data_IF_659000864920
#
_entry.id   IF_659000864920
#
_cell.length_a   1.000
_cell.length_b   1.000
_cell.length_c   1.000
_cell.angle_alpha   90.00
_cell.angle_beta   90.00
_cell.angle_gamma   90.00
#
_symmetry.space_group_name_H-M   'P 1'
#
loop_
_entity.id
_entity.type
_entity.pdbx_description
1 polymer ?
#
# COMPACT_ATOMS: atom_id res chain seq x y z
N UNK A 1 -70.10 43.33 -13.47
CA UNK A 1 -69.09 42.98 -13.84
C UNK A 1 -68.06 42.76 -12.97
N UNK A 2 -67.49 42.55 -11.34
CA UNK A 2 -66.85 42.20 -10.82
C UNK A 2 -66.86 40.65 -10.49
N UNK A 3 -67.73 39.27 -10.93
CA UNK A 3 -67.79 38.41 -10.57
C UNK A 3 -67.09 37.75 -11.74
N UNK A 4 -66.65 38.30 -12.95
CA UNK A 4 -66.54 37.10 -14.22
C UNK A 4 -65.11 37.88 -13.95
N UNK A 5 -64.09 39.02 -13.76
CA UNK A 5 -62.97 38.79 -13.52
C UNK A 5 -62.05 38.00 -12.66
N UNK A 6 -62.77 37.41 -11.60
CA UNK A 6 -62.40 36.24 -10.60
C UNK A 6 -62.25 35.65 -11.06
N UNK A 7 -63.38 34.49 -11.92
CA UNK A 7 -63.55 33.13 -12.68
C UNK A 7 -62.69 33.02 -13.74
N UNK A 8 -62.06 34.33 -14.55
CA UNK A 8 -61.09 33.90 -15.33
C UNK A 8 -59.77 34.03 -14.72
N UNK A 9 -59.17 34.95 -13.60
CA UNK A 9 -57.77 34.60 -12.92
C UNK A 9 -57.84 32.95 -12.13
N UNK A 10 -58.88 32.35 -11.65
CA UNK A 10 -58.76 31.29 -11.35
C UNK A 10 -58.65 29.97 -12.61
N UNK A 11 -58.92 30.75 -13.26
CA UNK A 11 -58.55 29.22 -14.62
C UNK A 11 -57.11 29.78 -15.25
N UNK A 12 -56.54 31.15 -14.68
CA UNK A 12 -55.23 31.19 -15.33
C UNK A 12 -54.18 30.81 -14.17
N UNK A 13 -54.67 30.22 -13.06
CA UNK A 13 -53.63 30.02 -11.76
C UNK A 13 -53.71 28.30 -12.05
N UNK A 14 -54.56 27.30 -12.74
CA UNK A 14 -54.86 25.94 -12.55
C UNK A 14 -54.19 25.74 -14.22
N UNK A 15 -53.26 26.73 -15.06
CA UNK A 15 -53.01 26.64 -16.24
C UNK A 15 -51.35 25.83 -16.05
N UNK A 16 -50.75 26.55 -14.62
CA UNK A 16 -49.10 26.50 -14.59
C UNK A 16 -49.09 25.37 -13.81
N UNK A 17 -49.71 24.44 -13.67
CA UNK A 17 -49.06 22.77 -13.00
C UNK A 17 -48.75 21.45 -14.15
N UNK A 18 -48.81 21.81 -14.94
CA UNK A 18 -48.82 20.66 -16.35
C UNK A 18 -46.99 20.99 -16.71
N UNK A 19 -46.22 21.43 -16.46
CA UNK A 19 -44.56 21.37 -16.46
C UNK A 19 -43.83 20.59 -15.47
N UNK A 20 -44.06 19.24 -15.35
CA UNK A 20 -42.74 18.23 -14.47
C UNK A 20 -43.13 17.47 -15.81
N UNK A 21 -43.07 17.37 -17.08
CA UNK A 21 -42.07 16.08 -17.45
C UNK A 21 -41.23 15.60 -16.91
N UNK A 22 -41.17 14.85 -16.37
CA UNK A 22 -39.95 13.91 -15.86
C UNK A 22 -39.92 13.89 -16.98
N UNK A 23 -38.33 14.34 -16.49
CA UNK A 23 -36.91 14.49 -17.33
C UNK A 23 -36.82 12.70 -17.21
N UNK A 24 -36.65 12.12 -18.29
CA UNK A 24 -35.95 10.70 -18.55
C UNK A 24 -34.43 10.80 -19.11
N UNK A 25 -33.95 11.73 -18.54
CA UNK A 25 -32.57 12.28 -18.88
C UNK A 25 -31.89 11.62 -17.55
N UNK A 26 -32.47 12.30 -16.65
CA UNK A 26 -31.68 11.60 -15.01
C UNK A 26 -32.02 10.09 -14.60
N UNK A 27 -32.46 9.13 -15.78
CA UNK A 27 -32.31 7.81 -15.48
C UNK A 27 -30.96 7.23 -16.05
N UNK A 28 -30.08 7.00 -14.91
CA UNK A 28 -29.12 6.59 -15.15
C UNK A 28 -28.93 5.04 -15.50
N UNK A 29 -28.28 4.50 -16.65
CA UNK A 29 -28.33 3.95 -17.30
C UNK A 29 -27.17 3.01 -17.28
N UNK A 30 -26.61 1.45 -16.47
CA UNK A 30 -25.74 1.05 -16.56
C UNK A 30 -24.86 0.86 -17.92
N UNK A 31 -23.32 1.81 -17.54
CA UNK A 31 -22.68 1.36 -19.29
C UNK A 31 -22.40 0.24 -19.61
N UNK A 32 -22.63 0.14 -20.97
CA UNK A 32 -22.80 -1.52 -21.64
C UNK A 32 -21.19 -1.57 -22.02
N UNK A 33 -20.39 -3.17 -22.38
CA UNK A 33 -19.26 -3.48 -22.49
C UNK A 33 -18.12 -2.29 -23.40
N UNK A 34 -18.65 -1.98 -24.41
CA UNK A 34 -18.17 -1.28 -25.11
C UNK A 34 -17.76 0.52 -24.68
N UNK A 35 -18.90 0.50 -24.09
CA UNK A 35 -18.50 2.22 -22.86
C UNK A 35 -17.01 2.00 -22.33
N UNK A 36 -17.62 0.82 -21.27
CA UNK A 36 -16.24 0.17 -20.25
C UNK A 36 -15.18 0.01 -21.17
N UNK A 37 -14.94 -0.40 -22.16
CA UNK A 37 -13.55 -0.83 -22.97
C UNK A 37 -13.51 0.62 -23.17
N UNK A 38 -13.97 1.27 -24.27
CA UNK A 38 -13.61 2.96 -24.05
C UNK A 38 -12.83 3.54 -22.91
N UNK A 39 -13.84 3.33 -21.96
CA UNK A 39 -13.04 4.11 -20.59
C UNK A 39 -11.38 3.64 -20.15
N UNK A 40 -11.19 2.05 -20.55
CA UNK A 40 -10.41 1.58 -20.14
C UNK A 40 -9.42 1.99 -21.01
N UNK A 41 -9.70 2.13 -22.55
CA UNK A 41 -8.46 1.81 -23.64
C UNK A 41 -8.19 3.88 -23.28
N UNK A 42 -9.19 4.50 -23.18
CA UNK A 42 -8.56 6.20 -23.06
C UNK A 42 -7.58 6.63 -21.33
N UNK A 43 -8.18 5.68 -20.75
CA UNK A 43 -7.45 5.97 -19.22
C UNK A 43 -5.89 5.48 -19.33
N UNK A 44 -5.40 3.82 -20.64
CA UNK A 44 -4.19 3.53 -20.56
C UNK A 44 -3.50 4.71 -21.73
N UNK A 45 -4.38 4.62 -22.19
CA UNK A 45 -3.81 5.65 -23.98
C UNK A 45 -3.31 6.75 -23.31
N UNK A 46 -3.84 7.81 -22.27
CA UNK A 46 -3.38 8.93 -21.67
C UNK A 46 -2.34 8.80 -20.39
N UNK A 47 -2.41 8.07 -19.67
CA UNK A 47 -1.70 8.06 -18.27
C UNK A 47 -1.02 6.88 -18.00
N UNK A 48 -0.46 5.62 -18.80
CA UNK A 48 0.17 4.66 -19.06
C UNK A 48 1.97 5.13 -19.22
N UNK A 49 2.43 4.89 -18.04
CA UNK A 49 4.10 5.11 -18.97
C UNK A 49 4.44 4.96 -19.65
N UNK A 50 3.93 3.19 -19.81
CA UNK A 50 4.62 2.02 -21.01
C UNK A 50 3.78 2.40 -22.07
N UNK A 51 3.33 3.48 -22.25
CA UNK A 51 2.26 3.50 -23.48
C UNK A 51 3.33 3.14 -24.72
N UNK A 52 4.49 3.74 -25.05
CA UNK A 52 5.00 3.68 -26.14
C UNK A 52 5.45 2.44 -26.60
N UNK A 53 5.31 1.41 -25.43
CA UNK A 53 5.83 -0.06 -26.07
C UNK A 53 4.23 -0.83 -26.42
N UNK A 54 3.50 -0.33 -26.14
CA UNK A 54 1.96 -1.70 -26.72
C UNK A 54 1.30 0.00 -28.13
N UNK A 55 1.80 -1.13 -29.27
CA UNK A 55 1.56 -0.81 -30.35
C UNK A 55 0.10 -0.28 -30.19
N UNK A 56 -1.26 -1.24 -29.45
CA UNK A 56 -2.11 -0.30 -29.85
C UNK A 56 -3.28 0.71 -28.69
N UNK A 57 -1.69 1.26 -27.95
CA UNK A 57 -1.90 2.89 -27.13
C UNK A 57 -1.38 3.64 -28.19
N UNK A 58 -0.43 3.44 -29.46
CA UNK A 58 -0.03 4.70 -30.40
C UNK A 58 -1.41 5.21 -30.95
N UNK A 59 -0.62 6.88 -30.41
CA UNK A 59 -1.61 8.23 -30.34
C UNK A 59 -2.19 8.16 -32.43
N UNK A 60 -1.30 7.12 -33.31
CA UNK A 60 -1.92 6.90 -34.43
C UNK A 60 -2.50 5.34 -35.25
N UNK A 61 -2.36 4.83 -34.18
CA UNK A 61 -3.09 3.23 -34.08
C UNK A 61 -4.59 3.37 -34.81
N UNK A 62 -5.19 4.62 -34.75
CA UNK A 62 -6.62 3.95 -35.05
C UNK A 62 -7.14 5.41 -35.97
N UNK A 63 -7.40 5.41 -37.28
CA UNK A 63 -7.26 6.36 -38.31
C UNK A 63 -9.14 7.32 -37.76
N UNK A 64 -9.49 6.85 -37.10
CA UNK A 64 -11.04 7.15 -36.90
C UNK A 64 -12.11 6.81 -35.77
N UNK A 65 -12.90 6.86 -35.27
CA UNK A 65 -13.83 5.98 -33.82
C UNK A 65 -14.11 4.97 -34.24
N UNK A 66 -14.73 4.76 -35.48
CA UNK A 66 -15.08 3.55 -36.00
C UNK A 66 -14.23 1.76 -36.04
N UNK A 67 -12.72 1.97 -36.08
CA UNK A 67 -11.99 1.33 -35.85
C UNK A 67 -11.52 0.98 -34.49
N UNK A 68 -11.33 2.32 -33.98
CA UNK A 68 -11.40 2.03 -32.55
C UNK A 68 -12.70 0.77 -31.93
N UNK A 69 -13.37 1.52 -31.98
CA UNK A 69 -14.98 0.49 -31.98
C UNK A 69 -14.82 -0.79 -32.39
N UNK A 70 -14.53 -0.52 -32.93
CA UNK A 70 -14.21 -2.19 -33.93
C UNK A 70 -13.02 -3.10 -32.83
N UNK A 71 -12.05 -2.57 -32.75
CA UNK A 71 -11.01 -3.20 -31.79
C UNK A 71 -11.69 -3.12 -30.46
N UNK A 72 -12.23 -2.34 -29.93
CA UNK A 72 -12.44 -2.54 -28.41
C UNK A 72 -13.71 -3.63 -28.27
N UNK A 73 -14.29 -3.90 -29.40
CA UNK A 73 -15.67 -5.01 -29.50
C UNK A 73 -15.32 -6.25 -29.24
N UNK A 74 -13.28 -6.47 -29.87
CA UNK A 74 -13.01 -7.63 -29.60
C UNK A 74 -12.82 -8.30 -28.44
N UNK A 75 -12.99 -7.81 -27.36
CA UNK A 75 -12.56 -7.86 -25.86
C UNK A 75 -13.77 -8.10 -25.24
N UNK A 76 -14.14 -9.20 -24.60
CA UNK A 76 -15.19 -9.40 -23.87
C UNK A 76 -15.30 -8.77 -22.55
N UNK A 77 -14.17 -8.80 -21.97
CA UNK A 77 -14.79 -7.64 -20.37
C UNK A 77 -13.62 -6.40 -20.53
N UNK A 78 -13.73 -5.62 -19.36
CA UNK A 78 -12.72 -4.44 -19.40
C UNK A 78 -11.47 -4.93 -18.45
N UNK A 79 -11.22 -6.19 -18.09
CA UNK A 79 -10.14 -6.38 -17.62
C UNK A 79 -9.79 -7.33 -18.47
N UNK A 80 -10.03 -8.13 -19.47
CA UNK A 80 -9.47 -8.99 -20.59
C UNK A 80 -8.84 -7.48 -21.68
N UNK A 81 -9.29 -6.36 -21.72
CA UNK A 81 -8.87 -5.50 -22.50
C UNK A 81 -8.01 -4.63 -21.41
N UNK A 82 -7.67 -4.47 -20.05
CA UNK A 82 -6.66 -3.41 -19.67
C UNK A 82 -5.50 -4.85 -19.78
N UNK A 83 -5.36 -6.21 -19.17
CA UNK A 83 -4.37 -6.96 -19.45
C UNK A 83 -4.25 -7.11 -20.51
N UNK A 84 -4.38 -6.97 -21.69
CA UNK A 84 -3.84 -6.59 -23.40
C UNK A 84 -3.17 -5.35 -23.39
N UNK A 85 -3.39 -4.01 -23.10
CA UNK A 85 -2.93 -3.34 -23.01
C UNK A 85 -1.55 -2.75 -21.94
N UNK A 86 -1.21 -4.05 -21.23
CA UNK A 86 -0.19 -4.01 -20.24
C UNK A 86 1.07 -4.05 -21.12
N UNK A 87 2.40 -3.77 -20.73
CA UNK A 87 3.88 -4.50 -20.85
C UNK A 87 3.86 -5.85 -19.63
N UNK A 88 4.80 -6.84 -20.49
CA UNK A 88 4.66 -7.98 -20.17
C UNK A 88 5.69 -7.85 -18.41
N UNK A 89 6.34 -6.81 -18.29
CA UNK A 89 7.22 -6.50 -16.94
C UNK A 89 6.18 -5.97 -16.10
N UNK A 90 4.75 -5.03 -16.58
CA UNK A 90 4.17 -4.34 -15.73
C UNK A 90 3.37 -5.46 -14.47
N UNK A 91 4.01 -5.32 -12.70
CA UNK A 91 3.60 -6.11 -12.26
C UNK A 91 1.95 -5.62 -11.70
N UNK A 92 1.83 -4.48 -11.68
CA UNK A 92 1.56 -3.41 -10.62
C UNK A 92 0.01 -2.59 -10.96
N UNK A 93 0.43 -2.32 -12.30
CA UNK A 93 -0.78 -2.11 -13.03
C UNK A 93 -2.21 -2.74 -12.75
N UNK A 94 -3.41 -2.12 -12.18
CA UNK A 94 -4.57 -2.70 -11.76
C UNK A 94 -5.79 -2.13 -12.51
N UNK A 95 -7.07 -2.84 -12.92
CA UNK A 95 -8.75 -2.46 -13.06
C UNK A 95 -9.54 -3.08 -11.58
N UNK A 96 -10.26 -2.52 -11.58
CA UNK A 96 -11.15 -2.48 -10.48
C UNK A 96 -12.57 -2.50 -10.70
N UNK A 97 -13.25 -3.06 -10.30
CA UNK A 97 -14.63 -3.32 -10.87
C UNK A 97 -15.84 -2.33 -9.46
N UNK A 98 -14.76 -1.61 -8.78
CA UNK A 98 -15.55 -0.75 -7.59
C UNK A 98 -14.59 0.10 -6.95
N UNK A 99 -14.52 0.96 -7.22
CA UNK A 99 -13.45 2.26 -6.42
C UNK A 99 -13.84 2.45 -5.50
N UNK A 100 -14.45 2.36 -4.88
CA UNK A 100 -15.23 2.44 -3.46
C UNK A 100 -14.66 1.68 -2.40
N UNK A 101 -14.57 0.15 -2.90
CA UNK A 101 -13.64 -0.74 -1.99
C UNK A 101 -12.27 -0.33 -2.68
N UNK A 102 -11.41 0.43 -3.73
CA UNK A 102 -10.11 0.44 -3.76
C UNK A 102 -10.18 1.67 -2.70
N UNK A 103 -10.83 2.81 -2.34
CA UNK A 103 -10.49 3.69 -1.83
C UNK A 103 -10.59 3.56 -0.23
N UNK A 104 -11.68 2.53 -0.04
CA UNK A 104 -11.85 2.16 1.39
C UNK A 104 -10.11 1.68 1.60
N UNK A 105 -9.49 0.42 0.89
CA UNK A 105 -7.97 -0.17 0.86
C UNK A 105 -7.71 1.07 1.41
N UNK A 106 -7.40 1.56 0.94
CA UNK A 106 -6.27 2.95 0.11
C UNK A 106 -5.74 3.84 1.64
N UNK A 107 -7.07 3.71 2.15
CA UNK A 107 -7.87 4.25 3.89
C UNK A 107 -7.18 3.39 4.77
N UNK A 108 -6.82 2.20 4.73
CA UNK A 108 -6.63 1.10 5.60
C UNK A 108 -8.12 0.54 6.29
N UNK A 109 -9.15 0.67 5.32
CA UNK A 109 -10.22 -0.26 6.25
C UNK A 109 -10.23 -1.07 5.07
N UNK A 110 -10.64 -2.34 5.73
CA UNK A 110 -10.67 -3.70 5.31
C UNK A 110 -11.58 -4.83 6.07
N UNK A 111 -12.46 -5.71 5.55
CA UNK A 111 -12.67 -7.02 5.98
C UNK A 111 -12.15 -7.64 6.56
N UNK A 112 -11.86 -8.01 7.49
CA UNK A 112 -10.27 -9.34 8.09
C UNK A 112 -10.65 -9.31 9.56
N UNK A 113 -9.66 -10.43 10.10
CA UNK A 113 -9.80 -10.64 11.40
C UNK A 113 -8.68 -10.27 12.00
N UNK A 114 -7.49 -8.86 11.42
CA UNK A 114 -6.82 -8.60 12.26
C UNK A 114 -5.60 -9.14 12.17
N UNK A 115 -5.46 -10.42 11.33
CA UNK A 115 -3.83 -11.32 11.77
C UNK A 115 -3.16 -11.08 10.62
N UNK A 116 -1.78 -10.36 10.63
CA UNK A 116 -1.03 -10.29 9.69
C UNK A 116 -0.25 -11.27 9.87
N UNK A 117 0.45 -11.88 8.46
CA UNK A 117 0.94 -12.84 8.66
C UNK A 117 1.63 -13.51 7.22
N UNK A 118 2.40 -14.09 6.95
CA UNK A 118 3.73 -14.49 6.06
C UNK A 118 3.44 -15.60 5.98
N UNK A 119 3.43 -16.39 4.24
CA UNK A 119 3.58 -17.98 4.35
C UNK A 119 4.60 -18.11 3.60
N UNK A 120 5.36 -19.24 4.01
CA UNK A 120 6.53 -19.22 3.89
C UNK A 120 6.59 -21.23 3.38
N UNK A 121 7.53 -21.21 2.49
CA UNK A 121 7.83 -22.92 1.91
C UNK A 121 9.78 -22.24 3.09
N UNK A 122 9.71 -23.73 3.52
CA UNK A 122 10.94 -24.21 4.13
C UNK A 122 11.91 -24.04 3.29
N UNK A 123 13.38 -23.45 3.38
CA UNK A 123 14.27 -23.56 1.57
C UNK A 123 14.74 -25.10 1.56
N UNK A 124 14.26 -25.42 0.60
CA UNK A 124 14.55 -27.17 0.45
C UNK A 124 14.00 -28.01 0.31
N UNK A 125 12.84 -28.02 1.23
CA UNK A 125 11.34 -28.34 1.37
C UNK A 125 10.10 -28.16 0.63
N UNK A 126 9.38 -29.09 0.67
CA UNK A 126 7.83 -28.72 0.27
C UNK A 126 6.82 -28.41 1.57
N UNK A 127 7.43 -28.00 2.57
CA UNK A 127 6.85 -27.91 3.69
C UNK A 127 6.76 -26.03 4.11
N UNK A 128 5.44 -26.03 3.89
CA UNK A 128 4.48 -24.74 3.81
C UNK A 128 4.14 -24.42 5.12
N UNK A 129 4.18 -23.61 5.63
CA UNK A 129 3.56 -22.69 6.81
C UNK A 129 3.46 -21.48 6.78
N UNK A 130 2.42 -20.62 7.50
CA UNK A 130 2.40 -19.53 8.01
C UNK A 130 2.66 -18.93 9.45
N UNK A 131 3.37 -17.60 9.52
CA UNK A 131 3.95 -17.32 10.75
C UNK A 131 3.32 -15.70 10.62
N UNK A 132 2.89 -15.78 12.22
CA UNK A 132 2.17 -14.13 12.55
C UNK A 132 3.39 -13.32 12.67
N UNK A 133 2.86 -12.10 11.82
CA UNK A 133 3.66 -11.30 11.85
C UNK A 133 3.21 -10.23 12.97
N UNK A 134 2.23 -9.35 13.33
CA UNK A 134 1.70 -9.17 14.13
C UNK A 134 0.19 -8.67 13.67
N UNK A 135 -0.66 -8.49 15.10
CA UNK A 135 -1.60 -8.63 14.99
C UNK A 135 -2.26 -7.21 15.72
N UNK A 136 -3.69 -6.95 15.24
CA UNK A 136 -4.16 -5.41 14.76
C UNK A 136 -4.94 -5.83 16.30
N UNK A 137 -4.56 -4.48 17.11
CA UNK A 137 -5.27 -4.39 18.30
C UNK A 137 -6.79 -4.74 18.44
N UNK A 138 -7.47 -5.17 19.36
CA UNK A 138 -8.96 -5.39 19.66
C UNK A 138 -9.66 -6.18 18.60
N UNK A 139 -8.61 -6.65 17.67
CA UNK A 139 -9.16 -7.27 16.39
C UNK A 139 -9.90 -8.94 16.64
N UNK A 140 -10.47 -9.38 15.95
CA UNK A 140 -11.06 -10.71 15.97
C UNK A 140 -9.66 -12.00 16.47
N UNK A 141 -8.68 -11.69 15.73
CA UNK A 141 -7.61 -12.82 16.13
C UNK A 141 -6.59 -11.60 17.47
N UNK A 142 -6.97 -10.61 18.11
CA UNK A 142 -6.51 -10.28 18.85
C UNK A 142 -7.25 -11.22 19.98
N UNK A 143 -8.58 -10.90 20.08
CA UNK A 143 -9.28 -11.23 21.04
C UNK A 143 -9.15 -12.86 21.35
N UNK A 144 -9.12 -14.09 20.35
CA UNK A 144 -8.67 -15.35 20.44
C UNK A 144 -7.52 -15.67 20.56
N UNK A 145 -6.42 -14.71 21.10
CA UNK A 145 -5.35 -15.22 21.88
C UNK A 145 -4.22 -15.18 20.30
N UNK A 146 -4.22 -14.96 19.13
CA UNK A 146 -3.36 -15.01 18.16
C UNK A 146 -2.17 -13.81 18.70
N UNK A 147 -1.02 -14.02 18.63
CA UNK A 147 0.20 -13.67 18.89
C UNK A 147 1.03 -13.46 17.85
N UNK A 148 2.25 -12.47 17.67
CA UNK A 148 3.09 -12.68 17.38
C UNK A 148 3.93 -13.62 17.02
N UNK A 149 4.82 -14.71 16.07
CA UNK A 149 5.68 -15.48 16.36
C UNK A 149 4.70 -17.01 16.44
N UNK A 150 3.83 -17.01 16.44
CA UNK A 150 2.60 -17.77 16.10
C UNK A 150 3.01 -18.63 14.65
N UNK A 151 2.91 -20.02 14.71
CA UNK A 151 3.43 -20.39 13.44
C UNK A 151 1.65 -21.65 13.35
N UNK A 152 1.29 -21.69 12.34
CA UNK A 152 -0.02 -22.10 11.81
C UNK A 152 0.34 -23.13 10.58
N UNK A 153 0.31 -24.60 10.07
CA UNK A 153 0.50 -24.97 8.61
C UNK A 153 -0.79 -25.36 8.23
N UNK A 154 -2.28 -25.20 9.03
CA UNK A 154 -3.55 -25.80 8.41
C UNK A 154 -4.17 -24.40 8.50
N UNK A 155 -5.77 -24.25 7.40
CA UNK A 155 -6.76 -23.85 7.38
C UNK A 155 -7.60 -24.53 7.69
N UNK A 156 -8.38 -24.38 8.03
CA UNK A 156 -9.83 -25.14 8.38
C UNK A 156 -9.65 -26.54 8.22
N UNK A 157 -8.67 -27.18 8.78
CA UNK A 157 -8.09 -28.67 8.72
C UNK A 157 -7.35 -29.24 7.70
N UNK A 158 -6.96 -27.96 6.42
CA UNK A 158 -6.26 -28.14 5.07
C UNK A 158 -4.90 -27.96 5.24
N UNK A 159 -3.96 -28.77 5.26
CA UNK A 159 -2.83 -28.92 5.59
C UNK A 159 -1.95 -27.94 4.45
N UNK A 160 -1.21 -27.38 4.30
CA UNK A 160 -0.09 -26.49 3.19
C UNK A 160 0.61 -27.81 2.83
N UNK A 161 0.49 -27.18 1.55
CA UNK A 161 1.58 -27.44 0.54
C UNK A 161 2.16 -26.33 -0.67
N UNK A 162 2.84 -26.69 -1.42
CA UNK A 162 3.20 -25.39 -2.57
C UNK A 162 1.88 -25.30 -3.67
N UNK A 163 1.49 -26.49 -3.92
CA UNK A 163 0.09 -26.38 -4.76
C UNK A 163 -0.95 -25.99 -3.95
N UNK A 164 -1.14 -25.31 -2.33
CA UNK A 164 -2.57 -24.75 -1.84
C UNK A 164 -3.02 -23.49 -2.78
N UNK A 165 -3.98 -23.84 -2.81
CA UNK A 165 -4.62 -22.27 -3.47
C UNK A 165 -5.44 -21.01 -2.42
N UNK A 166 -4.23 -21.08 -1.26
CA UNK A 166 -4.32 -19.98 -0.60
C UNK A 166 -5.44 -18.48 -0.62
N UNK A 167 -5.48 -18.52 -1.39
CA UNK A 167 -6.55 -17.40 -1.73
C UNK A 167 -7.77 -17.59 -1.82
N UNK A 168 -8.60 -19.49 -2.15
CA UNK A 168 -9.77 -19.86 -2.06
C UNK A 168 -9.70 -20.14 -1.01
N UNK A 169 -8.47 -20.31 0.19
CA UNK A 169 -8.47 -20.99 1.60
C UNK A 169 -8.83 -20.34 2.53
N UNK A 170 -8.56 -18.68 1.92
CA UNK A 170 -8.56 -17.46 2.96
C UNK A 170 -9.63 -16.80 2.93
N UNK A 171 -10.66 -16.74 1.47
CA UNK A 171 -11.38 -15.90 1.22
C UNK A 171 -12.94 -15.97 2.25
N UNK A 172 -13.01 -17.12 2.66
CA UNK A 172 -14.45 -16.68 3.95
C UNK A 172 -14.27 -15.74 4.56
N UNK A 173 -15.47 -15.42 5.31
CA UNK A 173 -15.54 -14.76 6.29
C UNK A 173 -14.99 -15.33 7.45
N UNK A 174 -15.08 -16.36 7.67
CA UNK A 174 -14.60 -17.27 8.85
C UNK A 174 -13.87 -18.25 8.43
N UNK A 175 -12.36 -18.55 9.28
CA UNK A 175 -11.71 -19.84 8.81
C UNK A 175 -11.02 -20.32 10.24
N UNK A 176 -10.58 -21.16 10.50
CA UNK A 176 -9.90 -21.56 11.63
C UNK A 176 -8.14 -22.15 11.37
N UNK A 177 -7.31 -21.73 11.76
CA UNK A 177 -5.55 -21.92 11.86
C UNK A 177 -5.83 -22.93 12.89
N UNK A 178 -4.73 -24.32 12.34
CA UNK A 178 -4.08 -25.15 13.29
C UNK A 178 -2.91 -24.50 13.71
N UNK A 179 -2.49 -24.37 14.79
CA UNK A 179 -0.91 -24.10 14.80
C UNK A 179 0.01 -25.30 15.22
N UNK A 180 1.29 -25.17 15.00
CA UNK A 180 2.14 -25.91 14.82
C UNK A 180 3.66 -25.28 15.59
N UNK A 181 4.27 -25.58 15.89
CA UNK A 181 5.82 -25.35 16.69
C UNK A 181 6.99 -26.17 16.31
N UNK A 182 8.29 -24.94 15.76
CA UNK A 182 8.84 -25.97 15.34
C UNK A 182 10.07 -26.22 16.83
N UNK A 183 10.44 -27.80 16.75
CA UNK A 183 10.67 -28.61 17.56
C UNK A 183 12.26 -29.13 17.14
N UNK A 184 12.94 -28.69 17.27
CA UNK A 184 14.60 -28.98 16.52
C UNK A 184 14.84 -28.96 15.51
N UNK A 185 14.36 -27.51 14.65
CA UNK A 185 14.27 -27.20 13.23
C UNK A 185 12.87 -28.49 12.33
N UNK A 186 12.02 -29.51 13.06
CA UNK A 186 11.18 -29.37 12.83
C UNK A 186 9.95 -29.07 12.76
N UNK A 187 9.08 -29.31 11.87
CA UNK A 187 7.76 -28.57 12.10
C UNK A 187 6.38 -29.64 12.78
N UNK A 188 5.98 -29.32 13.73
CA UNK A 188 5.41 -30.37 14.66
C UNK A 188 3.95 -29.65 14.52
N UNK A 189 2.98 -30.40 14.26
CA UNK A 189 1.33 -29.97 14.78
C UNK A 189 0.99 -30.06 16.22
N UNK A 190 0.34 -28.80 16.75
CA UNK A 190 -0.08 -28.91 18.08
C UNK A 190 -1.47 -29.23 17.82
N UNK A 191 -2.36 -29.53 19.22
CA UNK A 191 -3.60 -29.60 18.88
C UNK A 191 -4.81 -28.34 19.57
N UNK A 192 -3.68 -27.13 19.16
CA UNK A 192 -4.48 -25.91 19.16
C UNK A 192 -5.41 -26.07 17.72
N UNK A 193 -6.32 -25.28 18.16
CA UNK A 193 -6.69 -24.68 16.66
C UNK A 193 -7.91 -23.39 17.11
N UNK A 194 -7.83 -22.54 16.57
CA UNK A 194 -8.61 -20.70 16.41
C UNK A 194 -9.63 -20.74 15.44
N UNK A 195 -10.24 -19.90 15.97
CA UNK A 195 -11.54 -19.92 14.89
C UNK A 195 -11.48 -18.47 14.60
N UNK A 196 -11.51 -17.51 13.41
CA UNK A 196 -11.21 -16.43 13.16
C UNK A 196 -12.46 -15.51 12.73
N UNK A 197 -13.14 -14.83 12.83
CA UNK A 197 -13.94 -14.48 12.18
C UNK A 197 -13.50 -12.89 11.66
N UNK A 198 -14.06 -12.66 10.47
CA UNK A 198 -13.56 -11.72 9.65
C UNK A 198 -14.73 -10.30 9.79
N UNK A 199 -14.27 -8.89 10.39
CA UNK A 199 -15.05 -7.86 10.53
C UNK A 199 -14.37 -6.80 9.40
N UNK A 200 -15.13 -5.52 9.75
CA UNK A 200 -14.56 -4.21 9.02
C UNK A 200 -13.84 -3.78 10.10
N UNK A 201 -12.52 -3.47 9.64
CA UNK A 201 -11.39 -3.24 10.90
C UNK A 201 -10.90 -2.10 10.02
N UNK A 202 -10.42 -0.84 11.04
CA UNK A 202 -9.34 0.19 10.12
C UNK A 202 -8.31 -0.02 10.73
N UNK A 203 -6.87 -0.38 10.00
CA UNK A 203 -5.93 -0.24 10.24
C UNK A 203 -4.67 1.04 10.35
N UNK A 204 -4.21 0.80 11.63
CA UNK A 204 -3.43 2.27 12.18
C UNK A 204 -2.00 1.86 11.66
N UNK A 205 -1.67 3.06 10.82
CA UNK A 205 -0.16 2.83 10.40
C UNK A 205 0.91 2.63 11.16
N UNK A 206 1.05 3.63 12.39
CA UNK A 206 2.09 3.29 13.59
C UNK A 206 1.43 2.12 14.01
N UNK A 207 2.00 1.15 13.88
CA UNK A 207 2.06 -0.46 14.76
C UNK A 207 2.60 -0.11 15.80
N UNK A 208 3.85 0.74 16.38
CA UNK A 208 4.96 0.58 17.22
C UNK A 208 5.56 1.91 17.56
N UNK A 209 5.71 2.93 18.31
CA UNK A 209 5.86 3.60 18.68
C UNK A 209 6.29 4.10 20.32
N UNK A 210 8.13 4.12 20.54
CA UNK A 210 8.46 3.97 21.47
C UNK A 210 10.10 4.49 21.43
N UNK A 211 10.56 5.33 22.43
CA UNK A 211 11.91 5.43 22.96
C UNK A 211 12.39 4.21 23.83
N UNK A 212 13.74 3.79 23.46
CA UNK A 212 14.53 2.94 23.73
C UNK A 212 15.75 3.91 24.37
N UNK A 213 15.92 4.10 25.84
CA UNK A 213 16.63 4.46 26.33
C UNK A 213 17.73 3.78 27.33
N UNK A 214 18.89 4.27 27.04
CA UNK A 214 20.09 4.07 28.04
C UNK A 214 20.56 5.42 29.01
N UNK A 215 21.70 5.39 29.78
CA UNK A 215 22.54 6.09 30.24
C UNK A 215 22.75 7.50 29.27
N UNK A 216 23.04 7.13 28.27
CA UNK A 216 23.88 7.72 26.91
C UNK A 216 23.08 7.71 26.17
N UNK A 217 22.19 7.21 25.26
CA UNK A 217 21.49 7.74 24.70
C UNK A 217 19.88 7.30 24.42
N UNK A 218 19.18 7.92 24.06
CA UNK A 218 17.84 7.77 23.58
C UNK A 218 17.41 7.32 21.97
N UNK A 219 16.86 6.11 21.41
CA UNK A 219 16.84 5.46 19.90
C UNK A 219 15.10 6.01 19.47
N UNK A 220 14.77 6.20 19.16
CA UNK A 220 13.30 6.78 18.63
C UNK A 220 13.49 5.32 17.76
N UNK A 221 12.00 4.54 17.88
CA UNK A 221 11.46 2.88 17.28
C UNK A 221 9.95 3.70 16.77
N UNK A 222 9.97 3.23 15.46
CA UNK A 222 8.85 3.10 15.04
C UNK A 222 9.03 2.49 13.79
N UNK A 223 7.46 1.40 14.19
CA UNK A 223 7.26 0.91 13.48
C UNK A 223 5.53 1.12 12.61
N UNK A 224 6.42 1.60 10.87
CA UNK A 224 5.03 1.99 10.37
C UNK A 224 4.54 0.82 9.54
N UNK A 225 3.15 0.66 8.93
CA UNK A 225 2.94 -0.33 8.43
C UNK A 225 2.00 0.28 7.03
N UNK A 226 1.96 1.32 6.47
CA UNK A 226 1.80 1.87 5.23
C UNK A 226 1.57 3.49 5.25
N UNK A 227 1.80 3.52 4.41
CA UNK A 227 1.39 5.40 3.86
C UNK A 227 0.40 5.33 3.94
N UNK A 228 -0.31 5.84 4.44
CA UNK A 228 -2.20 6.57 4.52
C UNK A 228 -2.13 8.10 4.43
N UNK A 229 -3.10 8.27 3.48
CA UNK A 229 -3.03 9.78 3.24
C UNK A 229 -3.65 10.07 4.80
N UNK A 230 -4.92 9.57 5.01
CA UNK A 230 -5.51 10.00 6.45
C UNK A 230 -5.09 9.82 7.54
N UNK A 231 -3.77 9.63 7.41
CA UNK A 231 -2.80 9.47 8.86
C UNK A 231 -1.76 10.30 9.15
N UNK A 232 -1.71 10.90 8.23
CA UNK A 232 -0.12 12.21 8.38
C UNK A 232 -0.36 12.62 9.80
N UNK A 233 -1.39 12.87 9.95
CA UNK A 233 -1.63 13.80 11.40
C UNK A 233 -0.93 12.60 12.46
N UNK A 234 -1.12 11.86 12.82
CA UNK A 234 -0.95 10.72 13.86
C UNK A 234 0.71 10.55 13.76
N UNK A 235 1.25 10.24 12.41
CA UNK A 235 2.72 10.06 12.23
C UNK A 235 3.67 11.42 12.11
N UNK A 236 2.97 12.75 12.15
CA UNK A 236 3.39 14.02 12.64
C UNK A 236 3.64 14.14 14.40
N UNK A 237 2.82 13.59 14.48
CA UNK A 237 2.44 13.79 15.82
C UNK A 237 3.85 13.20 17.37
N UNK A 238 3.92 11.48 15.81
CA UNK A 238 4.78 11.05 16.79
C UNK A 238 6.40 11.52 16.70
N UNK A 239 6.48 12.01 15.39
CA UNK A 239 8.23 13.15 15.58
C UNK A 239 7.84 13.88 16.29
N UNK A 240 6.29 14.84 16.46
CA UNK A 240 6.65 15.76 17.78
C UNK A 240 6.86 15.17 19.05
N UNK A 241 6.94 13.87 19.22
CA UNK A 241 6.90 13.05 20.65
C UNK A 241 8.77 12.89 20.43
N UNK A 242 9.24 12.24 19.37
CA UNK A 242 10.47 12.60 20.03
C UNK A 242 11.24 13.23 19.29
N UNK A 243 11.15 14.27 18.52
CA UNK A 243 11.24 15.92 19.21
C UNK A 243 11.75 16.59 20.72
N UNK A 244 10.56 16.28 21.17
CA UNK A 244 10.44 16.29 22.79
C UNK A 244 11.26 15.99 23.26
N UNK A 245 11.32 14.43 23.23
CA UNK A 245 12.18 13.51 23.89
C UNK A 245 13.81 14.13 23.69
N UNK A 246 13.47 14.54 22.30
CA UNK A 246 15.62 14.55 22.12
C UNK A 246 16.02 13.38 21.77
N UNK A 247 16.08 12.54 20.80
CA UNK A 247 15.77 11.17 20.75
C UNK A 247 17.27 11.61 19.99
N UNK A 248 18.51 10.56 20.02
CA UNK A 248 19.78 10.76 18.68
C UNK A 248 19.69 10.06 17.56
N UNK A 249 19.39 9.18 17.44
CA UNK A 249 18.62 7.98 16.38
C UNK A 249 17.80 7.53 16.56
N UNK A 250 17.25 7.06 14.95
CA UNK A 250 16.00 6.49 14.49
C UNK A 250 16.20 5.03 13.78
N UNK A 251 15.22 4.42 14.81
CA UNK A 251 14.72 2.81 13.77
C UNK A 251 13.64 2.87 13.57
N UNK A 252 14.02 3.04 11.82
CA UNK A 252 12.37 3.11 10.91
C UNK A 252 12.31 1.42 10.61
N UNK A 253 11.01 0.80 10.97
CA UNK A 253 10.42 -0.30 10.93
C UNK A 253 9.81 -0.23 9.90
N UNK A 254 10.06 -0.78 8.51
CA UNK A 254 9.26 -0.90 7.18
C UNK A 254 8.63 -2.39 6.75
N UNK A 255 9.98 -3.30 7.58
CA UNK A 255 10.01 -4.74 6.96
C UNK A 255 8.68 -5.16 6.64
N UNK A 256 7.07 -4.96 6.69
CA UNK A 256 5.81 -5.22 6.17
C UNK A 256 5.15 -4.14 5.70
N UNK A 257 5.78 -3.08 5.38
CA UNK A 257 5.27 -1.86 4.85
C UNK A 257 4.92 -2.35 3.25
N UNK A 258 4.28 -2.27 2.83
CA UNK A 258 3.76 -2.16 1.19
C UNK A 258 3.83 -1.00 0.35
N UNK A 259 4.21 0.26 1.00
CA UNK A 259 4.54 1.47 0.21
C UNK A 259 2.40 2.24 0.56
N UNK A 260 2.25 3.11 -0.07
CA UNK A 260 1.17 4.04 -0.08
C UNK A 260 1.21 5.36 -0.84
N UNK A 261 0.79 6.61 -0.05
CA UNK A 261 0.90 7.60 -0.47
C UNK A 261 2.27 8.34 -0.52
N UNK A 262 2.41 8.47 -2.21
CA UNK A 262 3.92 9.06 -1.72
C UNK A 262 4.23 10.50 -1.19
N UNK A 263 3.48 11.53 -1.29
CA UNK A 263 3.52 12.47 -0.55
C UNK A 263 3.65 12.30 1.37
N UNK A 264 2.98 11.41 1.57
CA UNK A 264 3.11 10.70 2.94
C UNK A 264 4.32 10.37 3.13
N UNK A 265 5.26 9.74 2.36
CA UNK A 265 6.95 9.20 2.32
C UNK A 265 7.71 10.45 2.08
N UNK A 266 7.48 12.08 1.78
CA UNK A 266 8.34 12.84 1.29
C UNK A 266 8.21 13.31 2.40
N UNK A 267 6.91 13.60 3.24
CA UNK A 267 6.41 14.06 4.83
C UNK A 267 7.98 13.53 5.97
N UNK A 268 7.40 12.12 5.44
CA UNK A 268 8.17 10.95 6.28
C UNK A 268 9.64 11.65 6.32
N UNK A 269 9.94 11.33 5.09
CA UNK A 269 11.23 11.89 4.88
C UNK A 269 12.18 13.09 5.50
N UNK A 270 11.11 13.95 5.24
CA UNK A 270 11.31 15.20 5.63
C UNK A 270 11.63 15.44 7.24
N UNK A 271 10.64 15.27 7.32
CA UNK A 271 10.15 14.30 9.24
C UNK A 271 12.02 13.93 9.74
N UNK A 272 12.63 13.31 9.02
CA UNK A 272 13.86 12.89 9.59
C UNK A 272 14.19 13.44 9.30
N UNK A 273 15.26 14.25 8.54
CA UNK A 273 15.89 15.40 7.99
C UNK A 273 15.96 16.50 8.42
N UNK A 274 14.57 17.06 8.17
CA UNK A 274 14.35 19.04 8.30
C UNK A 274 15.34 19.60 7.82
N UNK A 275 16.73 20.02 7.39
CA UNK A 275 18.20 20.09 7.13
C UNK A 275 17.99 20.39 5.63
N UNK A 276 16.96 19.51 4.62
CA UNK A 276 17.33 20.06 3.40
C UNK A 276 15.84 20.57 2.63
N UNK A 277 14.89 21.29 3.48
CA UNK A 277 13.68 22.03 2.69
C UNK A 277 14.39 22.67 1.38
N UNK A 278 13.23 22.24 0.27
CA UNK A 278 13.49 23.04 -0.74
C UNK A 278 14.43 22.12 -1.70
N UNK A 279 15.18 21.09 -1.11
CA UNK A 279 15.90 20.35 -1.92
C UNK A 279 15.30 19.49 -2.99
N UNK A 280 16.08 19.20 -4.05
CA UNK A 280 15.25 18.14 -5.09
C UNK A 280 15.07 16.03 -3.97
N UNK A 281 13.68 16.05 -3.74
CA UNK A 281 13.83 14.51 -3.24
C UNK A 281 13.66 13.55 -4.45
N UNK A 282 12.84 13.69 -5.61
CA UNK A 282 12.61 12.91 -6.50
C UNK A 282 12.43 13.63 -7.69
N UNK A 283 12.70 13.21 -8.81
CA UNK A 283 12.05 13.19 -10.17
C UNK A 283 10.85 12.46 -10.67
N UNK A 284 9.90 12.60 -10.93
CA UNK A 284 8.84 12.39 -11.56
C UNK A 284 8.79 12.25 -13.04
N UNK A 285 9.49 10.93 -14.23
CA UNK A 285 8.80 10.80 -14.98
C UNK A 285 7.63 10.36 -15.64
N UNK A 286 7.42 10.43 -16.44
CA UNK A 286 5.99 10.47 -17.31
C UNK A 286 5.98 10.51 -18.52
N UNK A 287 4.94 9.69 -19.23
CA UNK A 287 4.89 9.25 -20.62
C UNK A 287 4.81 11.11 -21.31
N UNK A 288 4.80 10.78 -22.87
CA UNK A 288 5.66 11.86 -23.71
C UNK A 288 4.18 12.52 -23.53
N UNK A 289 2.77 12.08 -22.90
CA UNK A 289 1.74 12.88 -22.51
C UNK A 289 1.84 14.12 -21.34
N UNK A 290 2.87 14.09 -21.08
CA UNK A 290 3.30 14.88 -19.45
C UNK A 290 4.29 15.28 -19.34
N UNK A 291 4.42 16.66 -19.08
CA UNK A 291 5.86 17.14 -18.68
C UNK A 291 6.39 16.52 -17.34
N UNK A 292 8.06 16.00 -17.20
CA UNK A 292 8.37 15.67 -15.49
C UNK A 292 7.96 16.92 -14.46
N UNK A 293 8.02 16.48 -13.63
CA UNK A 293 7.77 16.92 -12.34
C UNK A 293 8.84 16.57 -11.14
N UNK A 294 9.40 17.84 -10.50
CA UNK A 294 9.77 17.59 -9.52
C UNK A 294 9.86 17.57 -7.95
N UNK A 295 9.68 16.83 -7.29
CA UNK A 295 9.30 16.50 -5.52
C UNK A 295 10.67 17.20 -4.90
N UNK A 296 10.04 18.03 -4.00
CA UNK A 296 11.53 18.69 -3.29
C UNK A 296 10.73 18.29 -1.50
N UNK A 297 11.82 18.21 -0.94
CA UNK A 297 11.56 18.43 0.71
C UNK A 297 10.63 19.27 1.12
N UNK A 298 10.09 19.29 2.26
CA UNK A 298 8.98 20.04 2.99
C UNK A 298 9.08 20.31 4.14
N UNK A 299 8.38 21.54 4.33
CA UNK A 299 8.70 21.77 6.17
C UNK A 299 7.13 21.53 6.42
N UNK A 300 6.30 21.54 5.62
CA UNK A 300 4.50 21.24 5.95
C UNK A 300 3.99 19.97 5.36
N UNK A 301 3.33 19.57 5.75
CA UNK A 301 2.45 18.33 5.64
C UNK A 301 1.26 19.29 4.40
N UNK A 302 0.20 18.38 3.54
CA UNK A 302 -0.53 18.13 2.76
C UNK A 302 -1.54 19.08 3.42
N UNK A 303 -1.60 19.55 5.01
CA UNK A 303 -2.89 20.20 5.15
C UNK A 303 -2.13 22.26 5.65
N UNK A 304 -0.81 21.76 4.95
CA UNK A 304 -0.18 23.28 5.61
C UNK A 304 0.25 23.16 6.94
N UNK A 305 0.11 22.28 7.92
CA UNK A 305 0.68 22.47 8.94
C UNK A 305 2.44 21.92 9.20
N UNK A 306 3.29 22.71 9.90
CA UNK A 306 4.59 22.32 10.21
C UNK A 306 4.86 21.17 10.74
N UNK A 307 5.40 20.42 9.61
CA UNK A 307 6.34 18.92 10.00
C UNK A 307 7.50 19.44 11.45
N UNK A 308 7.37 18.41 12.19
CA UNK A 308 8.17 17.88 13.58
C UNK A 308 9.37 16.98 12.49
N UNK A 309 10.53 17.76 12.52
CA UNK A 309 12.06 17.31 11.98
C UNK A 309 12.98 17.13 12.99
N UNK A 310 13.78 16.01 13.11
CA UNK A 310 14.63 15.35 13.95
C UNK A 310 16.26 16.09 13.30
N UNK A 311 15.97 16.18 12.33
CA UNK A 311 17.26 16.88 11.97
C UNK A 311 18.49 15.97 11.97
N UNK A 312 18.06 14.38 11.68
CA UNK A 312 19.36 13.26 12.09
C UNK A 312 19.93 13.49 10.62
N UNK A 313 21.69 13.44 10.54
CA UNK A 313 22.23 13.16 9.79
C UNK A 313 22.40 10.98 9.07
N UNK A 314 21.71 10.02 9.78
CA UNK A 314 21.96 8.93 10.31
C UNK A 314 20.59 8.24 10.08
N UNK A 315 19.96 7.42 9.51
CA UNK A 315 18.63 6.72 9.93
C UNK A 315 19.03 5.05 9.62
N UNK A 316 18.25 4.27 10.48
CA UNK A 316 18.49 3.10 10.55
C UNK A 316 16.88 2.51 9.85
N UNK A 317 16.46 1.60 8.46
CA UNK A 317 15.64 1.16 8.38
C UNK A 317 15.83 -0.41 8.45
N UNK A 318 14.59 -1.25 8.90
CA UNK A 318 14.82 -2.53 8.80
C UNK A 318 13.68 -2.70 7.70
N UNK A 319 14.14 -3.49 6.42
CA UNK A 319 13.30 -4.14 5.47
C UNK A 319 13.27 -5.68 5.66
N UNK A 320 12.43 -6.03 4.56
CA UNK A 320 11.94 -7.77 3.78
C UNK A 320 11.76 -7.39 3.07
N UNK A 321 11.24 -8.83 2.11
CA UNK A 321 10.73 -9.00 1.17
C UNK A 321 9.35 -8.20 0.73
N UNK A 322 8.82 -7.71 2.24
CA UNK A 322 7.35 -7.14 2.00
C UNK A 322 7.50 -5.63 1.90
N UNK A 323 8.47 -5.39 2.26
CA UNK A 323 8.68 -3.74 1.92
C UNK A 323 8.91 -3.29 0.70
N UNK A 324 8.06 -2.00 -0.29
CA UNK A 324 7.76 -1.95 -1.36
C UNK A 324 7.58 -0.54 -1.39
N UNK A 325 7.97 0.03 -2.68
CA UNK A 325 7.19 1.15 -3.41
C UNK A 325 7.50 2.59 -2.25
N UNK A 326 6.28 3.44 -1.98
CA UNK A 326 6.74 4.35 -0.48
C UNK A 326 7.86 4.27 0.01
N UNK A 327 7.86 3.06 0.51
CA UNK A 327 8.89 2.75 1.78
C UNK A 327 10.10 2.75 0.78
N UNK A 328 10.07 2.07 -0.15
CA UNK A 328 11.64 2.15 -0.54
C UNK A 328 11.68 3.37 -1.28
N UNK A 329 11.08 4.45 -1.54
CA UNK A 329 11.02 5.94 -1.81
C UNK A 329 11.38 6.40 -0.96
N UNK A 330 11.20 6.35 0.42
CA UNK A 330 11.84 7.12 1.77
C UNK A 330 13.44 6.26 1.71
N UNK A 331 13.86 5.15 1.42
CA UNK A 331 15.23 4.73 1.17
C UNK A 331 15.56 5.79 0.40
N UNK A 332 15.31 5.19 -0.57
CA UNK A 332 15.96 6.21 -2.16
C UNK A 332 16.13 7.25 -2.10
N UNK A 333 15.31 8.12 -1.69
CA UNK A 333 15.22 9.48 -1.77
C UNK A 333 16.08 10.26 -0.85
N UNK A 334 16.19 8.90 0.93
CA UNK A 334 17.33 9.73 1.89
C UNK A 334 19.04 9.67 1.29
N UNK A 335 19.20 7.97 1.00
CA UNK A 335 20.45 7.91 0.12
C UNK A 335 21.40 9.20 -0.37
N UNK A 336 21.13 10.23 -1.25
CA UNK A 336 21.93 11.43 -1.43
C UNK A 336 22.36 12.43 -0.38
N UNK A 337 21.36 12.01 0.91
CA UNK A 337 21.46 13.55 1.65
C UNK A 337 21.71 13.14 3.25
N UNK A 338 21.49 11.69 4.08
CA UNK A 338 22.15 11.07 5.12
C UNK A 338 22.97 9.94 5.13
N UNK A 339 22.95 9.29 5.72
CA UNK A 339 23.36 7.77 5.70
C UNK A 339 22.08 6.92 5.99
N UNK A 340 21.60 6.32 5.55
CA UNK A 340 20.39 5.27 5.29
C UNK A 340 21.67 3.90 5.59
N UNK A 341 21.59 3.15 6.88
CA UNK A 341 21.64 1.94 7.17
C UNK A 341 20.47 1.01 6.63
N UNK A 342 20.34 0.24 6.13
CA UNK A 342 19.38 -0.72 5.46
C UNK A 342 19.79 -1.97 6.24
N UNK A 343 18.71 -2.79 7.22
CA UNK A 343 19.56 -3.95 7.77
C UNK A 343 17.75 -4.93 7.24
N UNK A 344 18.14 -5.88 6.91
CA UNK A 344 17.00 -7.22 6.56
C UNK A 344 17.22 -7.58 5.49
N UNK A 345 16.36 -7.62 4.32
CA UNK A 345 16.41 -8.07 3.38
C UNK A 345 16.31 -7.24 2.04
N UNK A 346 16.37 -8.09 0.93
CA UNK A 346 16.08 -6.94 -0.30
C UNK A 346 14.37 -6.66 -0.46
N UNK A 347 14.54 -5.12 -0.55
CA UNK A 347 12.82 -4.82 -1.35
C UNK A 347 12.41 -5.69 -2.60
N UNK A 348 11.24 -4.88 -2.63
CA UNK A 348 10.32 -5.68 -3.98
C UNK A 348 10.72 -4.91 -5.23
N UNK A 349 11.57 -3.95 -5.10
CA UNK A 349 12.02 -3.40 -6.28
C UNK A 349 10.77 -2.57 -7.31
N UNK A 350 9.58 -1.55 -6.42
CA UNK A 350 9.13 -0.50 -6.71
C UNK A 350 9.08 0.89 -6.70
N UNK A 351 9.39 1.26 -8.00
CA UNK A 351 10.01 2.86 -8.34
C UNK A 351 8.90 3.37 -8.95
N UNK A 352 7.62 2.81 -9.39
CA UNK A 352 6.92 3.34 -10.42
C UNK A 352 5.09 4.05 -9.84
N UNK A 353 5.16 4.82 -9.71
CA UNK A 353 3.83 5.72 -9.27
C UNK A 353 2.26 5.49 -9.71
N UNK A 354 1.45 5.11 -9.34
CA UNK A 354 -0.08 5.22 -10.07
C UNK A 354 -0.78 6.07 -9.29
N UNK A 355 -2.20 6.69 -10.40
CA UNK A 355 -3.02 7.39 -9.83
C UNK A 355 -4.61 6.59 -10.19
N UNK A 356 -5.25 6.58 -9.30
CA UNK A 356 -6.81 6.08 -9.51
C UNK A 356 -7.60 7.07 -10.35
N UNK A 357 -7.66 6.58 -11.91
CA UNK A 357 -8.35 6.79 -13.22
C UNK A 357 -9.82 6.50 -13.22
N UNK A 358 -10.50 7.62 -13.07
CA UNK A 358 -12.44 7.30 -12.66
C UNK A 358 -12.54 7.69 -14.42
N UNK A 359 -13.72 7.22 -14.48
CA UNK A 359 -14.54 7.80 -15.68
C UNK A 359 -15.56 8.68 -15.58
N UNK A 360 -14.55 10.01 -16.09
CA UNK A 360 -14.86 11.21 -16.00
C UNK A 360 -14.45 11.82 -16.90
N UNK A 361 -15.25 13.39 -17.30
CA UNK A 361 -14.35 14.05 -18.16
C UNK A 361 -12.61 14.77 -17.58
N UNK A 362 -12.31 14.75 -16.43
CA UNK A 362 -11.06 14.99 -16.18
C UNK A 362 -10.11 13.25 -15.58
N UNK A 363 -11.06 12.46 -15.73
CA UNK A 363 -10.41 11.68 -14.74
C UNK A 363 -10.27 11.25 -13.50
N UNK A 364 -10.96 12.21 -12.98
CA UNK A 364 -10.94 12.57 -11.62
C UNK A 364 -12.31 11.86 -11.08
N UNK A 365 -12.13 11.44 -9.44
CA UNK A 365 -13.06 11.31 -8.81
C UNK A 365 -14.50 12.11 -8.69
N UNK A 366 -14.00 13.16 -8.84
CA UNK A 366 -15.44 14.54 -8.59
C UNK A 366 -16.06 14.19 -10.16
N UNK A 367 -17.22 14.21 -10.11
CA UNK A 367 -17.79 14.06 -11.24
C UNK A 367 -17.89 12.55 -12.21
N UNK A 368 -17.32 11.79 -11.53
CA UNK A 368 -17.26 10.37 -11.75
C UNK A 368 -18.06 10.13 -12.71
N UNK A 369 -19.10 8.94 -13.68
CA UNK A 369 -20.14 8.54 -13.81
C UNK A 369 -20.82 7.78 -13.17
N UNK A 370 -22.18 7.78 -12.77
CA UNK A 370 -23.17 6.91 -12.00
C UNK A 370 -23.40 5.67 -12.75
N UNK A 371 -22.85 5.45 -14.14
CA UNK A 371 -23.75 4.66 -14.46
C UNK A 371 -22.36 2.94 -14.67
N UNK A 372 -21.16 3.45 -13.81
CA UNK A 372 -20.72 2.34 -13.39
C UNK A 372 -19.83 2.65 -12.78
N UNK A 373 -18.91 1.74 -11.50
CA UNK A 373 -17.95 1.89 -10.28
C UNK A 373 -16.87 1.50 -10.93
N UNK A 374 -16.19 1.25 -12.31
CA UNK A 374 -14.85 0.80 -12.70
C UNK A 374 -14.08 1.72 -12.36
N UNK A 375 -12.40 1.93 -11.76
CA UNK A 375 -11.56 2.24 -12.17
C UNK A 375 -10.08 1.67 -12.90
N UNK A 376 -9.13 2.61 -12.97
CA UNK A 376 -7.85 2.13 -13.50
C UNK A 376 -6.74 2.70 -12.35
N UNK A 377 -6.00 1.75 -11.92
CA UNK A 377 -4.29 2.08 -11.76
C UNK A 377 -3.27 1.87 -12.22
N UNK A 378 -3.46 2.85 -13.17
CA UNK A 378 -2.03 2.54 -14.10
C UNK A 378 -1.29 3.01 -13.42
N UNK A 379 -0.24 2.19 -14.11
CA UNK A 379 1.66 2.81 -13.61
C UNK A 379 1.34 4.21 -14.43
N UNK A 380 2.37 5.18 -14.00
CA UNK A 380 1.85 6.13 -14.66
C UNK A 380 3.21 7.54 -14.62
N UNK A 381 3.89 6.82 -13.70
CA UNK A 381 5.43 7.62 -13.63
C UNK A 381 6.29 6.47 -13.31
N UNK A 382 7.84 7.09 -13.45
CA UNK A 382 9.01 6.43 -12.88
C UNK A 382 9.54 7.83 -12.14
N UNK A 383 9.91 7.04 -10.72
CA UNK A 383 10.98 8.24 -9.57
C UNK A 383 12.56 7.97 -9.62
N UNK A 384 12.88 8.73 -9.76
CA UNK A 384 14.36 9.13 -9.70
C UNK A 384 14.82 9.98 -9.25
N UNK A 385 15.79 9.10 -7.82
CA UNK A 385 16.26 10.62 -6.82
C UNK A 385 17.22 11.33 -7.33
N UNK A 386 17.78 11.99 -6.24
CA UNK A 386 18.50 13.41 -6.46
C UNK A 386 19.82 12.87 -7.39
N UNK A 387 20.19 11.70 -7.05
CA UNK A 387 21.45 11.34 -7.64
C UNK A 387 21.63 10.21 -9.31
N UNK A 388 20.05 10.59 -9.54
CA UNK A 388 20.21 9.77 -10.65
C UNK A 388 19.85 8.17 -10.12
N UNK A 389 19.18 7.77 -9.25
CA UNK A 389 18.77 6.05 -8.99
C UNK A 389 17.82 5.92 -8.81
N UNK A 390 17.48 4.80 -10.01
CA UNK A 390 15.99 4.70 -10.12
C UNK A 390 16.82 2.77 -10.58
N UNK A 391 15.51 2.20 -11.43
CA UNK A 391 15.62 0.94 -12.41
C UNK A 391 15.86 -0.32 -11.10
N UNK A 392 15.06 -0.12 -10.11
CA UNK A 392 15.83 -1.22 -8.86
C UNK A 392 14.58 -2.33 -9.05
N UNK A 393 14.47 -3.11 -10.17
CA UNK A 393 13.28 -4.20 -10.14
C UNK A 393 13.75 -5.11 -9.21
N UNK A 394 15.22 -5.82 -9.15
CA UNK A 394 15.41 -6.52 -7.93
C UNK A 394 15.45 -5.89 -6.84
N UNK A 395 14.74 -5.01 -6.29
CA UNK A 395 14.41 -4.21 -4.85
C UNK A 395 16.22 -3.79 -4.54
N UNK A 396 15.98 -2.89 -3.24
CA UNK A 396 17.33 -2.39 -3.14
C UNK A 396 17.72 -3.34 -1.60
N UNK A 397 18.80 -3.61 -2.04
CA UNK A 397 19.99 -4.70 -1.17
C UNK A 397 20.44 -3.88 0.04
N UNK A 398 19.78 -4.46 1.66
CA UNK A 398 20.45 -4.11 2.85
C UNK A 398 22.04 -4.03 2.46
N UNK A 399 22.73 -2.66 3.59
CA UNK A 399 23.75 -2.96 3.71
C UNK A 399 24.21 -4.16 5.17
N UNK A 400 23.34 -4.27 6.11
CA UNK A 400 23.08 -5.14 6.49
C UNK A 400 22.09 -6.59 6.92
N UNK A 401 22.80 -7.85 5.94
CA UNK A 401 21.82 -8.83 5.19
C UNK A 401 21.48 -9.77 6.49
N UNK A 402 19.84 -9.72 7.01
CA UNK A 402 19.82 -10.34 8.77
C UNK A 402 18.24 -10.74 7.75
N UNK A 403 18.46 -11.65 7.10
CA UNK A 403 16.94 -12.77 7.33
C UNK A 403 15.81 -12.83 9.00
N UNK A 404 14.45 -12.28 8.97
CA UNK A 404 13.79 -13.12 10.01
C UNK A 404 14.03 -14.58 9.94
N UNK A 405 14.52 -15.10 11.66
CA UNK A 405 14.23 -16.30 12.00
C UNK A 405 13.04 -16.50 12.52
N UNK A 406 12.38 -17.76 11.61
CA UNK A 406 11.09 -18.24 12.43
C UNK A 406 10.39 -18.66 13.25
N UNK A 407 11.41 -19.24 13.90
CA UNK A 407 11.87 -19.94 15.19
C UNK A 407 11.84 -18.86 16.60
N UNK A 408 12.60 -17.72 15.71
CA UNK A 408 12.49 -16.92 17.16
C UNK A 408 12.44 -15.46 16.46
N UNK A 409 10.87 -14.83 16.44
CA UNK A 409 10.82 -13.98 15.63
C UNK A 409 10.91 -12.33 16.69
N UNK A 410 11.34 -12.92 17.68
CA UNK A 410 10.95 -11.77 18.90
C UNK A 410 9.81 -10.88 19.18
N UNK A 411 9.40 -9.81 20.01
CA UNK A 411 8.42 -9.25 20.11
C UNK A 411 8.88 -7.52 19.59
N UNK A 412 8.35 -7.34 18.78
CA UNK A 412 8.17 -5.94 18.27
C UNK A 412 8.67 -4.91 19.06
N UNK A 413 9.58 -3.86 18.99
CA UNK A 413 10.15 -3.09 19.97
C UNK A 413 11.20 -3.64 20.88
N UNK A 414 11.15 -4.71 21.17
CA UNK A 414 12.06 -5.33 22.67
C UNK A 414 13.30 -5.18 22.19
N UNK A 415 14.02 -4.57 22.52
CA UNK A 415 15.76 -4.24 22.22
C UNK A 415 16.35 -5.94 22.24
N UNK A 416 16.13 -6.86 22.21
CA UNK A 416 16.09 -8.36 21.77
C UNK A 416 14.97 -8.88 20.46
N UNK A 417 14.42 -8.26 20.16
CA UNK A 417 14.39 -8.21 18.56
C UNK A 417 15.29 -8.45 17.66
N UNK A 418 15.14 -9.52 16.67
CA UNK A 418 16.74 -9.56 16.02
C UNK A 418 17.09 -8.54 15.01
N UNK A 419 16.14 -8.01 14.63
CA UNK A 419 16.68 -6.96 13.77
C UNK A 419 16.78 -5.54 14.43
N UNK A 420 15.84 -4.78 15.11
CA UNK A 420 15.84 -3.90 15.80
C UNK A 420 17.03 -4.06 17.07
N UNK A 421 17.74 -5.54 17.43
CA UNK A 421 19.08 -5.61 18.07
C UNK A 421 20.44 -5.27 17.13
N UNK A 422 20.20 -5.75 15.90
CA UNK A 422 21.23 -5.51 14.79
C UNK A 422 21.54 -4.11 14.89
N UNK A 423 20.47 -3.44 14.50
CA UNK A 423 20.35 -1.61 14.93
C UNK A 423 20.89 -1.15 15.63
N UNK A 424 20.94 -1.37 17.16
CA UNK A 424 21.28 -0.94 18.18
C UNK A 424 22.70 -1.24 18.50
N UNK A 425 23.22 -2.42 18.54
CA UNK A 425 24.41 -3.07 18.29
C UNK A 425 25.49 -2.14 17.08
N UNK A 426 24.57 -1.84 15.95
CA UNK A 426 25.57 -1.08 14.90
C UNK A 426 25.46 0.62 15.48
N UNK A 427 24.02 1.08 16.10
CA UNK A 427 24.03 2.49 16.69
C UNK A 427 25.39 2.56 18.31
N UNK A 428 25.96 1.38 17.99
CA UNK A 428 27.09 1.22 19.78
C UNK A 428 25.56 1.73 21.20
N UNK A 429 24.71 1.06 21.01
CA UNK A 429 23.73 1.29 22.31
C UNK A 429 23.98 0.12 23.29
N UNK A 430 24.61 0.52 24.37
CA UNK A 430 25.02 -0.59 25.19
C UNK A 430 23.43 -1.17 26.08
N UNK A 431 23.54 -2.22 25.45
CA UNK A 431 22.54 -3.16 25.89
C UNK A 431 22.84 -3.95 27.16
N UNK A 432 21.92 -3.85 28.57
CA UNK A 432 22.24 -4.12 29.33
C UNK A 432 22.00 -6.12 29.45
N UNK A 433 21.31 -6.25 28.52
CA UNK A 433 21.01 -7.91 28.44
C UNK A 433 21.96 -8.49 27.73
N UNK A 434 22.43 -10.35 27.64
CA UNK A 434 23.41 -10.91 26.90
C UNK A 434 21.96 -11.33 25.41
N UNK A 435 22.85 -11.60 24.48
CA UNK A 435 21.98 -11.85 23.41
C UNK A 435 21.22 -13.44 23.37
N UNK A 436 19.83 -13.02 23.13
CA UNK A 436 18.93 -14.41 23.41
C UNK A 436 19.28 -15.87 22.43
N UNK A 437 18.89 -16.71 23.80
CA UNK A 437 19.79 -17.88 23.34
C UNK A 437 19.50 -18.42 21.89
N UNK A 438 20.54 -19.21 21.34
CA UNK A 438 20.70 -19.30 20.06
C UNK A 438 19.58 -20.08 19.75
N UNK A 439 17.88 -19.98 19.00
CA UNK A 439 17.15 -21.08 18.40
C UNK A 439 17.90 -21.89 17.31
N UNK A 440 17.40 -23.03 17.08
CA UNK A 440 17.48 -23.61 15.14
C UNK A 440 17.33 -22.95 14.66
N UNK A 441 18.29 -21.99 13.59
CA UNK A 441 17.20 -21.09 12.61
C UNK A 441 16.44 -21.69 11.79
N UNK A 442 15.41 -21.32 11.74
CA UNK A 442 14.77 -22.04 10.73
C UNK A 442 14.60 -20.43 9.30
N UNK A 443 14.56 -20.45 8.22
CA UNK A 443 14.66 -19.62 7.21
C UNK A 443 13.52 -20.38 5.47
N UNK A 444 13.11 -19.71 5.23
CA UNK A 444 12.11 -20.24 3.77
C UNK A 444 11.98 -19.23 2.66
N UNK A 445 11.40 -19.48 2.23
CA UNK A 445 11.60 -18.48 0.84
C UNK A 445 9.47 -18.02 1.35
N UNK A 446 9.60 -16.70 1.20
CA UNK A 446 7.98 -16.16 1.28
C UNK A 446 7.29 -16.42 0.23
N UNK A 447 6.49 -16.98 -0.08
CA UNK A 447 5.09 -18.12 -0.97
C UNK A 447 4.13 -16.40 -1.21
N UNK A 448 3.29 -16.14 -0.37
CA UNK A 448 2.60 -15.08 -0.33
C UNK A 448 2.38 -14.11 1.31
N UNK A 449 2.10 -12.69 0.91
CA UNK A 449 1.78 -11.87 2.12
C UNK A 449 0.06 -12.49 2.14
N UNK A 450 -0.51 -12.10 3.61
CA UNK A 450 -1.37 -12.03 3.75
C UNK A 450 -2.54 -10.66 2.73
N UNK A 451 -1.82 -9.82 3.12
CA UNK A 451 -2.76 -9.02 1.90
C UNK A 451 -2.40 -9.05 0.50
N UNK A 452 -1.75 -9.62 -0.18
CA UNK A 452 -1.30 -9.93 -1.65
C UNK A 452 -2.58 -9.63 -2.52
N UNK A 453 -3.94 -10.24 -2.09
CA UNK A 453 -5.22 -10.14 -2.78
C UNK A 453 -5.60 -8.87 -2.67
N UNK A 454 -5.21 -7.82 -1.56
CA UNK A 454 -5.82 -6.40 -1.40
C UNK A 454 -5.46 -5.30 -2.14
N UNK A 455 -6.31 -4.72 -2.48
CA UNK A 455 -6.33 -3.71 -3.57
C UNK A 455 -5.08 -2.12 -3.36
N UNK A 456 -4.82 -2.72 -2.11
CA UNK A 456 -3.67 -1.64 -1.26
C UNK A 456 -2.43 -2.26 -1.46
N UNK A 457 -1.88 -3.42 -1.94
CA UNK A 457 -1.20 -4.57 -1.69
C UNK A 457 0.05 -3.51 -2.72
N UNK A 458 1.36 -3.55 -2.32
CA UNK A 458 2.34 -2.73 -2.78
C UNK A 458 2.30 -1.58 -3.89
N UNK A 459 0.97 -0.77 -3.13
CA UNK A 459 0.99 0.53 -4.40
C UNK A 459 1.96 1.40 -4.03
N UNK A 460 2.06 2.35 -4.83
CA UNK A 460 2.21 3.86 -4.73
C UNK A 460 1.75 4.77 -5.80
N UNK A 461 1.15 5.55 -4.77
CA UNK A 461 0.13 6.31 -5.28
C UNK A 461 0.17 7.72 -5.22
N UNK A 462 -0.16 8.92 -6.26
CA UNK A 462 0.18 9.86 -6.39
C UNK A 462 -1.20 10.80 -6.30
N UNK A 463 -1.08 12.19 -6.12
CA UNK A 463 -2.16 13.40 -6.86
C UNK A 463 -1.36 13.63 -7.50
N UNK A 464 -2.93 13.59 -8.80
CA UNK A 464 -2.69 13.78 -10.39
C UNK A 464 -3.15 15.74 -10.05
N UNK A 465 -1.89 16.69 -10.21
CA UNK A 465 -2.20 17.67 -10.61
C UNK A 465 -2.45 18.14 -11.73
N UNK A 466 -2.58 19.40 -12.18
CA UNK A 466 -3.54 19.76 -13.27
C UNK A 466 -2.42 20.34 -13.75
#
# INVERSE_FOLDING_TARGET
MQKVSLFLSICLICLSFTACQDDLDDVIRPADQLQLNNFVWQGMNIFYVDKSEVPDLADDRFQNEDELFAFLAEFPSPEALFDHLLTPTDRFSIIVSDFRVLEDALNGIRVDNGMRFGLVRITNTNLVFGYVRYVLPNSPAANAGVERGMIFNKVNGVLFTPETDFGALLSGDNYSISLAEFNDGNLVDTDIVIALDKITLTEQAIHVNQIIENEFQKVGYLMYTGFRRNQENELNAAFGNFVAQGIDELVLDLRYNGGGDLRTAVDLSSMITGQFEGSLFATQEYNANFDDEIINFTTQNRAGEGLNSLNLSRVYILTSPSTASASEMVISGLLPYVDVVQIGTNTVGKYQGSITVYDSEDFRRQNATLAHSYALQPLILSLINADGFTDFDDGIIPDIELQENFSNLGILGDVNEPLLRAALEDIGFALDRPAPKLYQPVFGELLMDDNQNQLDYQRMYVEFKK
#
